data_IF_074159217473
#
_entry.id   IF_074159217473
#
_cell.length_a   1.000
_cell.length_b   1.000
_cell.length_c   1.000
_cell.angle_alpha   90.00
_cell.angle_beta   90.00
_cell.angle_gamma   90.00
#
_symmetry.space_group_name_H-M   'P 1'
#
loop_
_entity.id
_entity.type
_entity.pdbx_description
1 polymer ?
#
# COMPACT_ATOMS: atom_id res chain seq x y z
N UNK A 1 -12.84 11.24 1.06
CA UNK A 1 -11.55 10.46 1.33
C UNK A 1 -11.98 10.44 3.14
N UNK A 2 -12.69 9.16 3.42
CA UNK A 2 -12.60 9.27 5.10
C UNK A 2 -11.25 8.17 5.23
N UNK A 3 -10.64 8.85 5.85
CA UNK A 3 -9.36 8.57 6.45
C UNK A 3 -9.62 7.10 7.58
N UNK A 4 -9.90 6.15 6.85
CA UNK A 4 -10.38 5.26 7.84
C UNK A 4 -8.96 4.37 8.38
N UNK A 5 -8.50 4.01 9.34
CA UNK A 5 -7.86 3.28 10.20
C UNK A 5 -7.20 1.81 9.25
N UNK A 6 -7.04 1.26 8.30
CA UNK A 6 -7.24 0.71 7.21
C UNK A 6 -6.71 1.36 6.44
N UNK A 7 -6.98 2.64 5.88
CA UNK A 7 -5.89 3.29 4.86
C UNK A 7 -4.20 3.80 5.51
N UNK A 8 -4.35 4.18 6.83
CA UNK A 8 -3.50 4.52 7.74
C UNK A 8 -2.38 3.63 7.62
N UNK A 9 -3.02 2.38 7.64
CA UNK A 9 -2.49 0.75 8.20
C UNK A 9 -1.11 0.75 6.88
N UNK A 10 -2.22 0.60 5.61
CA UNK A 10 -1.75 0.03 4.14
C UNK A 10 -0.64 1.19 3.42
N UNK A 11 -0.93 2.98 4.32
CA UNK A 11 0.34 3.46 3.53
C UNK A 11 1.55 3.50 5.07
N UNK A 12 1.32 2.95 6.30
CA UNK A 12 1.81 2.29 7.12
C UNK A 12 3.09 1.45 6.38
N UNK A 13 2.05 0.23 5.72
CA UNK A 13 2.44 -0.71 4.94
C UNK A 13 3.58 -0.51 4.14
N UNK A 14 3.05 0.44 3.06
CA UNK A 14 3.62 0.77 2.04
C UNK A 14 5.19 1.94 2.65
N UNK A 15 5.43 2.61 3.26
CA UNK A 15 6.35 3.36 3.52
C UNK A 15 7.63 2.29 4.53
N UNK A 16 6.98 1.61 5.44
CA UNK A 16 7.88 0.77 5.90
C UNK A 16 8.02 -0.17 5.47
N UNK A 17 7.76 -1.00 4.33
CA UNK A 17 7.96 -1.83 3.62
C UNK A 17 9.09 -1.14 2.88
N UNK A 18 9.17 0.13 2.07
CA UNK A 18 10.06 0.69 1.24
C UNK A 18 11.52 1.32 2.10
N UNK A 19 11.55 1.70 3.14
CA UNK A 19 12.45 1.90 4.38
C UNK A 19 13.19 0.39 4.64
N UNK A 20 12.40 -0.76 4.56
CA UNK A 20 12.94 -1.97 4.92
C UNK A 20 13.89 -2.68 3.30
N UNK A 21 12.98 -2.43 2.31
CA UNK A 21 13.77 -2.20 0.51
C UNK A 21 14.73 -1.80 0.44
N UNK A 22 15.03 -0.62 1.07
CA UNK A 22 16.03 0.48 0.57
C UNK A 22 16.95 0.20 2.00
N UNK A 23 16.91 -0.04 3.09
CA UNK A 23 18.18 -0.73 3.99
C UNK A 23 18.87 -2.16 3.54
N UNK A 24 17.78 -3.15 3.12
CA UNK A 24 18.29 -4.28 2.52
C UNK A 24 19.17 -4.28 1.52
N UNK A 25 18.70 -3.55 0.44
CA UNK A 25 19.48 -3.25 -0.99
C UNK A 25 21.04 -2.69 -0.35
N UNK A 26 20.62 -1.55 0.47
CA UNK A 26 22.13 -1.14 1.01
C UNK A 26 23.13 -1.77 1.94
N UNK A 27 22.67 -2.98 2.67
CA UNK A 27 23.22 -3.77 3.63
C UNK A 27 23.48 -4.62 3.13
N UNK A 28 22.85 -5.36 1.93
CA UNK A 28 23.14 -6.56 1.45
C UNK A 28 21.87 -7.83 2.14
N UNK A 29 21.02 -7.44 2.59
CA UNK A 29 20.34 -8.66 3.43
C UNK A 29 18.95 -8.78 2.71
N UNK A 30 19.21 -10.14 2.02
CA UNK A 30 18.05 -10.80 1.02
C UNK A 30 16.91 -10.84 2.19
N UNK A 31 17.28 -10.94 3.51
CA UNK A 31 15.93 -11.09 4.49
C UNK A 31 15.02 -9.56 4.44
N UNK A 32 15.68 -8.68 4.81
CA UNK A 32 14.96 -7.64 5.19
C UNK A 32 14.57 -6.81 3.57
N UNK A 33 14.90 -7.34 2.84
CA UNK A 33 15.06 -6.72 1.44
C UNK A 33 13.73 -7.62 0.68
N UNK A 34 13.75 -8.78 0.88
CA UNK A 34 12.34 -10.11 0.79
C UNK A 34 11.34 -9.41 1.78
N UNK A 35 11.59 -9.48 3.13
CA UNK A 35 10.76 -8.72 3.59
C UNK A 35 10.01 -7.36 3.12
N UNK A 36 10.45 -6.23 2.88
CA UNK A 36 10.32 -5.24 1.93
C UNK A 36 9.54 -5.14 1.09
N UNK A 37 9.74 -5.71 0.19
CA UNK A 37 8.89 -6.20 -1.22
C UNK A 37 7.87 -6.94 -0.88
N UNK A 38 7.35 -8.11 0.19
CA UNK A 38 6.15 -8.33 0.31
C UNK A 38 5.75 -7.10 1.07
N UNK A 39 6.17 -6.39 1.96
CA UNK A 39 4.85 -5.31 2.68
C UNK A 39 4.24 -3.95 1.59
N UNK A 40 5.71 -4.03 0.42
CA UNK A 40 5.19 -3.13 -0.15
C UNK A 40 4.23 -3.70 -1.03
N UNK A 41 4.61 -4.54 -1.40
CA UNK A 41 2.98 -4.98 -2.23
C UNK A 41 1.95 -5.33 -2.09
N UNK A 42 1.70 -5.67 -0.44
CA UNK A 42 0.92 -5.75 0.50
C UNK A 42 -0.14 -4.52 0.75
N UNK A 43 0.91 -3.54 0.66
CA UNK A 43 0.23 -2.00 1.01
C UNK A 43 0.14 -1.54 -0.06
N UNK A 44 0.55 -1.90 -1.43
CA UNK A 44 0.07 -1.28 -2.54
C UNK A 44 -1.24 -1.88 -3.45
N UNK A 45 -1.62 -3.08 -3.40
CA UNK A 45 -2.39 -4.24 -3.80
C UNK A 45 -3.59 -3.59 -2.92
N UNK A 46 -3.53 -2.99 -1.83
CA UNK A 46 -4.64 -2.76 -0.38
C UNK A 46 -4.74 -1.46 -1.26
N UNK A 47 -4.22 -0.45 -1.10
CA UNK A 47 -4.74 1.04 -1.88
C UNK A 47 -5.41 0.92 -3.48
N UNK A 48 -4.60 0.19 -3.83
CA UNK A 48 -5.19 0.12 -5.33
C UNK A 48 -6.92 -0.69 -5.29
N UNK A 49 -7.04 -1.55 -4.70
CA UNK A 49 -8.56 -1.99 -4.67
C UNK A 49 -9.04 -1.22 -3.54
N UNK A 50 -8.60 -0.46 -3.06
CA UNK A 50 -9.33 0.67 -2.14
C UNK A 50 -10.12 1.75 -3.05
N UNK A 51 -8.70 1.85 -4.28
CA UNK A 51 -9.25 3.08 -5.49
C UNK A 51 -10.12 2.62 -6.14
N UNK A 52 -10.52 1.36 -6.91
CA UNK A 52 -11.42 0.87 -7.41
C UNK A 52 -12.69 0.83 -6.83
N UNK A 53 -12.76 0.39 -5.53
CA UNK A 53 -13.69 0.72 -5.18
C UNK A 53 -14.47 1.79 -5.00
N UNK A 54 -13.51 2.96 -4.80
CA UNK A 54 -14.20 4.33 -4.64
C UNK A 54 -14.28 4.91 -6.18
N UNK A 55 -13.88 4.53 -6.89
CA UNK A 55 -13.71 4.88 -8.08
C UNK A 55 -15.77 4.44 -8.59
N UNK A 56 -15.51 3.22 -8.65
CA UNK A 56 -16.98 2.50 -9.18
C UNK A 56 -18.18 3.32 -8.28
N UNK A 57 -18.16 4.08 -6.95
CA UNK A 57 -18.89 4.75 -6.52
C UNK A 57 -19.16 5.74 -6.82
N UNK A 58 -18.08 6.40 -7.46
CA UNK A 58 -18.43 7.94 -8.41
C UNK A 58 -18.90 7.89 -9.74
N UNK A 59 -19.26 6.62 -10.06
CA UNK A 59 -20.26 6.25 -11.29
C UNK A 59 -21.49 6.24 -11.15
N UNK A 60 -21.74 5.90 -10.27
CA UNK A 60 -23.08 5.66 -9.53
C UNK A 60 -24.09 6.80 -9.38
N UNK A 61 -23.30 8.07 -8.50
CA UNK A 61 -23.87 9.34 -8.32
C UNK A 61 -23.84 10.39 -9.64
N UNK A 62 -23.24 9.81 -10.42
CA UNK A 62 -23.10 10.67 -11.72
C UNK A 62 -23.91 10.12 -12.60
N UNK A 63 -25.07 9.64 -12.37
CA UNK A 63 -26.06 8.73 -13.24
C UNK A 63 -27.61 9.18 -12.67
N UNK A 64 -27.62 9.27 -11.47
CA UNK A 64 -29.08 10.38 -11.15
C UNK A 64 -28.80 11.83 -11.17
#
# INVERSE_FOLDING_TARGET
MDWTIRTVMRVFLLVGGLVFVVRGALEGETFELGLGVVAVFLGALGLWWEWQTASADDRETASE
#
